data_IF_570638402561
#
_entry.id   IF_570638402561
#
_cell.length_a   1.000
_cell.length_b   1.000
_cell.length_c   1.000
_cell.angle_alpha   90.00
_cell.angle_beta   90.00
_cell.angle_gamma   90.00
#
_symmetry.space_group_name_H-M   'P 1'
#
loop_
_entity.id
_entity.type
_entity.pdbx_description
1 polymer ?
#
# COMPACT_ATOMS: atom_id res chain seq x y z
N UNK A 1 -46.85 12.21 -12.68
CA UNK A 1 -45.53 12.25 -11.62
C UNK A 1 -44.77 11.31 -11.91
N UNK A 2 -43.94 11.48 -12.78
CA UNK A 2 -43.18 10.53 -12.95
C UNK A 2 -42.15 10.07 -11.80
N UNK A 3 -42.02 9.27 -10.84
CA UNK A 3 -41.10 8.79 -10.13
C UNK A 3 -40.03 8.10 -10.65
N UNK A 4 -38.92 8.47 -11.32
CA UNK A 4 -38.02 7.02 -11.83
C UNK A 4 -37.29 6.86 -10.18
N UNK A 5 -36.76 6.23 -10.63
CA UNK A 5 -35.90 5.26 -9.36
C UNK A 5 -34.63 5.52 -9.66
N UNK A 6 -34.59 6.05 -8.56
CA UNK A 6 -33.00 7.28 -8.35
C UNK A 6 -32.51 5.70 -7.75
N UNK A 7 -32.71 5.22 -7.20
CA UNK A 7 -32.02 4.02 -6.75
C UNK A 7 -30.91 2.94 -7.22
N UNK A 8 -31.35 2.76 -8.52
CA UNK A 8 -30.78 2.13 -9.30
C UNK A 8 -29.03 3.25 -10.10
N UNK A 9 -29.41 4.07 -10.10
CA UNK A 9 -28.72 4.55 -10.94
C UNK A 9 -27.68 5.35 -9.58
N UNK A 10 -27.72 5.53 -8.37
CA UNK A 10 -26.86 5.67 -7.49
C UNK A 10 -26.36 4.67 -7.16
N UNK A 11 -26.76 3.28 -7.30
CA UNK A 11 -25.77 1.76 -6.91
C UNK A 11 -24.57 1.98 -8.28
N UNK A 12 -25.02 2.37 -9.30
CA UNK A 12 -24.02 2.20 -10.66
C UNK A 12 -23.02 3.43 -10.14
N UNK A 13 -23.45 4.26 -9.87
CA UNK A 13 -22.77 5.74 -9.37
C UNK A 13 -21.73 5.15 -8.54
N UNK A 14 -21.93 4.49 -7.48
CA UNK A 14 -20.61 3.91 -6.46
C UNK A 14 -19.81 2.78 -7.04
N UNK A 15 -20.54 1.60 -8.10
CA UNK A 15 -19.54 0.90 -8.64
C UNK A 15 -18.63 2.02 -9.43
N UNK A 16 -19.03 3.20 -10.08
CA UNK A 16 -18.08 3.12 -11.21
C UNK A 16 -16.82 4.46 -10.33
N UNK A 17 -17.51 4.82 -8.75
CA UNK A 17 -16.10 5.39 -8.22
C UNK A 17 -15.08 4.46 -7.49
N UNK A 18 -15.95 3.28 -7.19
CA UNK A 18 -15.06 2.25 -6.73
C UNK A 18 -14.09 1.66 -7.70
N UNK A 19 -14.47 1.35 -8.92
CA UNK A 19 -13.68 0.98 -9.94
C UNK A 19 -12.15 2.04 -10.18
N UNK A 20 -12.73 3.18 -10.62
CA UNK A 20 -11.89 4.39 -10.73
C UNK A 20 -10.91 4.37 -9.46
N UNK A 21 -11.30 4.40 -8.00
CA UNK A 21 -10.15 4.14 -6.88
C UNK A 21 -9.29 2.82 -6.92
N UNK A 22 -9.77 1.60 -7.26
CA UNK A 22 -9.53 0.65 -7.48
C UNK A 22 -8.13 0.47 -8.93
N UNK A 23 -8.60 0.80 -9.76
CA UNK A 23 -6.91 1.13 -10.67
C UNK A 23 -6.86 2.59 -10.26
N UNK A 24 -6.59 3.21 -9.52
CA UNK A 24 -5.91 4.76 -8.84
C UNK A 24 -4.93 4.06 -7.83
N UNK A 25 -5.54 3.31 -7.63
CA UNK A 25 -4.30 2.79 -6.21
C UNK A 25 -3.58 1.41 -7.02
N UNK A 26 -4.18 0.88 -7.83
CA UNK A 26 -3.28 -0.17 -8.38
C UNK A 26 -2.10 0.91 -9.37
N UNK A 27 -2.13 1.99 -10.20
CA UNK A 27 -1.26 2.63 -10.72
C UNK A 27 -0.35 2.93 -9.90
N UNK A 28 -0.86 3.70 -9.03
CA UNK A 28 -0.14 4.70 -7.64
C UNK A 28 1.13 3.73 -6.96
N UNK A 29 0.30 2.47 -6.85
CA UNK A 29 1.09 1.85 -5.85
C UNK A 29 2.07 0.55 -6.58
N UNK A 30 1.90 0.31 -7.96
CA UNK A 30 2.31 -0.94 -8.65
C UNK A 30 3.31 -0.03 -9.87
N UNK A 31 2.90 0.99 -10.29
CA UNK A 31 2.80 1.58 -11.39
C UNK A 31 3.98 2.81 -12.24
N UNK A 32 3.56 3.69 -10.87
CA UNK A 32 4.41 5.07 -10.94
C UNK A 32 5.26 5.16 -9.72
N UNK A 33 6.49 5.26 -10.97
CA UNK A 33 8.18 5.01 -10.79
C UNK A 33 7.93 6.75 -10.02
N UNK A 34 8.25 6.49 -8.78
CA UNK A 34 8.94 8.32 -7.97
C UNK A 34 10.56 8.54 -7.60
N UNK A 35 10.25 9.68 -8.29
CA UNK A 35 11.98 9.95 -8.24
C UNK A 35 11.93 10.22 -7.30
N UNK A 36 11.84 10.21 -6.00
CA UNK A 36 12.03 10.61 -4.89
C UNK A 36 12.21 8.96 -4.38
N UNK A 37 11.66 8.45 -4.19
CA UNK A 37 11.71 6.70 -4.22
C UNK A 37 12.80 5.82 -4.60
N UNK A 38 13.63 6.75 -5.59
CA UNK A 38 14.64 6.21 -6.08
C UNK A 38 14.10 5.48 -7.86
N UNK A 39 13.20 6.08 -7.95
CA UNK A 39 12.18 4.80 -8.99
C UNK A 39 11.99 3.73 -8.92
N UNK A 40 11.78 3.57 -7.98
CA UNK A 40 10.69 2.31 -7.22
C UNK A 40 9.03 2.69 -6.93
N UNK A 41 8.12 1.77 -7.47
CA UNK A 41 7.11 1.66 -7.26
C UNK A 41 6.72 1.85 -5.49
N UNK A 42 6.11 2.25 -4.75
CA UNK A 42 5.71 2.46 -3.58
C UNK A 42 5.96 0.54 -2.33
N UNK A 43 4.65 0.40 -3.34
CA UNK A 43 4.58 -1.40 -2.89
C UNK A 43 6.05 -1.53 -2.55
N UNK A 44 6.72 -1.76 -3.63
CA UNK A 44 8.18 -2.14 -3.15
C UNK A 44 9.20 -1.91 -2.51
N UNK A 45 9.15 -0.89 -2.12
CA UNK A 45 9.80 0.08 -1.66
C UNK A 45 9.21 -0.22 0.33
N UNK A 46 7.81 -0.55 -0.02
CA UNK A 46 7.67 -1.20 1.44
C UNK A 46 8.00 -2.47 1.84
N UNK A 47 7.74 -3.33 0.81
CA UNK A 47 7.87 -4.72 0.88
C UNK A 47 9.50 -4.82 1.02
N UNK A 48 10.91 -4.04 0.86
CA UNK A 48 12.09 -4.23 1.16
C UNK A 48 12.19 -3.73 2.34
N UNK A 49 11.61 -2.84 3.19
CA UNK A 49 11.37 -2.36 3.96
C UNK A 49 10.98 -2.98 5.28
N UNK A 50 10.12 -3.78 5.38
CA UNK A 50 8.89 -4.73 5.77
C UNK A 50 10.31 -5.69 5.70
N UNK A 51 10.95 -6.30 4.84
CA UNK A 51 11.96 -7.91 4.81
C UNK A 51 12.91 -7.35 5.78
N UNK A 52 13.48 -5.87 5.68
CA UNK A 52 14.49 -5.57 6.36
C UNK A 52 14.43 -5.47 7.95
N UNK A 53 13.42 -4.51 7.98
CA UNK A 53 12.72 -4.98 9.72
C UNK A 53 12.41 -6.15 10.04
N UNK A 54 11.87 -7.09 9.45
CA UNK A 54 11.59 -8.85 9.52
C UNK A 54 12.73 -9.62 9.76
N UNK A 55 13.97 -9.11 9.44
CA UNK A 55 15.65 -9.48 9.55
C UNK A 55 15.78 -8.87 10.94
N UNK A 56 15.78 -7.81 10.82
CA UNK A 56 16.17 -7.34 12.34
C UNK A 56 15.84 -7.60 13.37
N UNK A 57 14.26 -7.79 12.93
CA UNK A 57 13.15 -8.39 13.95
C UNK A 57 13.28 -10.23 14.03
N UNK A 58 14.60 -10.83 13.55
CA UNK A 58 14.98 -12.05 14.32
C UNK A 58 15.20 -12.07 15.62
N UNK A 59 14.58 -12.95 16.44
CA UNK A 59 14.66 -12.99 17.94
C UNK A 59 15.89 -13.85 18.30
N UNK A 60 16.62 -14.23 17.60
CA UNK A 60 18.20 -14.85 18.05
C UNK A 60 18.52 -14.01 17.74
N UNK A 61 18.65 -12.68 17.16
CA UNK A 61 19.79 -11.26 17.55
C UNK A 61 19.59 -10.90 18.20
N UNK A 62 18.66 -10.97 19.78
CA UNK A 62 19.05 -10.37 20.63
C UNK A 62 20.30 -10.31 21.96
N UNK A 63 21.19 -10.99 21.30
CA UNK A 63 21.81 -11.60 22.39
C UNK A 63 23.57 -10.92 22.44
N UNK A 64 23.81 -9.92 21.25
CA UNK A 64 24.59 -9.99 20.79
C UNK A 64 24.55 -7.88 21.42
N UNK A 65 23.68 -7.34 21.59
CA UNK A 65 23.67 -5.78 21.79
C UNK A 65 24.49 -6.01 23.03
N UNK A 66 24.43 -6.59 24.36
CA UNK A 66 24.39 -6.06 25.52
C UNK A 66 25.99 -7.01 26.39
N UNK A 67 27.08 -7.40 26.28
CA UNK A 67 27.68 -8.32 26.45
C UNK A 67 29.81 -7.28 25.37
N UNK A 68 28.97 -6.05 25.80
CA UNK A 68 30.00 -5.36 24.87
C UNK A 68 30.04 -4.14 25.20
N UNK A 69 30.22 -3.72 26.89
CA UNK A 69 30.73 -2.67 27.70
C UNK A 69 30.61 -2.65 29.06
N UNK A 70 31.92 -3.82 29.62
CA UNK A 70 32.76 -3.18 30.88
C UNK A 70 33.52 -4.13 30.41
#
# INVERSE_FOLDING_TARGET
GISVSRSGEFHLSVINVEIAVAEYVDWYNHRRLHGELGHVPPAEYEATFRATTRAQHDPDNYVLIEAGTN
#
